data_IF_508408228759
#
_entry.id   IF_508408228759
#
_cell.length_a   1.000
_cell.length_b   1.000
_cell.length_c   1.000
_cell.angle_alpha   90.00
_cell.angle_beta   90.00
_cell.angle_gamma   90.00
#
_symmetry.space_group_name_H-M   'P 1'
#
loop_
_entity.id
_entity.type
_entity.pdbx_description
1 polymer ?
#
# COMPACT_ATOMS: atom_id res chain seq x y z
N UNK A 1 -16.32 12.37 -22.08
CA UNK A 1 -16.30 11.75 -22.91
C UNK A 1 -16.03 10.17 -21.85
N UNK A 2 -16.86 9.40 -21.67
CA UNK A 2 -16.22 8.11 -20.52
C UNK A 2 -15.00 7.49 -20.73
N UNK A 3 -13.80 7.73 -20.16
CA UNK A 3 -12.91 6.72 -20.50
C UNK A 3 -13.62 5.60 -19.68
N UNK A 4 -13.71 4.36 -20.35
CA UNK A 4 -14.17 2.91 -20.40
C UNK A 4 -12.67 2.26 -20.10
N UNK A 5 -12.34 3.07 -18.96
CA UNK A 5 -10.96 1.88 -18.20
C UNK A 5 -11.59 0.52 -18.20
N UNK A 6 -10.18 -0.19 -18.63
CA UNK A 6 -10.07 -1.85 -18.73
C UNK A 6 -10.74 -2.01 -17.06
N UNK A 7 -11.33 -2.92 -16.80
CA UNK A 7 -11.95 -3.38 -15.35
C UNK A 7 -10.73 -3.93 -14.33
N UNK A 8 -9.41 -3.89 -14.82
CA UNK A 8 -8.58 -3.96 -13.78
C UNK A 8 -7.93 -2.59 -13.32
N UNK A 9 -8.11 -1.67 -14.48
CA UNK A 9 -7.45 0.17 -14.27
C UNK A 9 -8.94 0.62 -13.67
N UNK A 10 -9.96 0.17 -13.24
CA UNK A 10 -10.71 1.00 -12.66
C UNK A 10 -10.63 1.85 -11.09
N UNK A 11 -10.93 2.90 -10.38
CA UNK A 11 -10.31 2.84 -9.22
C UNK A 11 -10.86 1.87 -8.24
N UNK A 12 -11.98 1.54 -8.20
CA UNK A 12 -12.35 0.24 -7.04
C UNK A 12 -11.40 -0.81 -7.33
N UNK A 13 -11.02 -1.59 -8.62
CA UNK A 13 -10.13 -2.39 -8.90
C UNK A 13 -8.73 -2.59 -8.26
N UNK A 14 -8.39 -0.69 -8.66
CA UNK A 14 -7.23 -0.63 -8.25
C UNK A 14 -7.37 -0.42 -6.60
N UNK A 15 -8.07 0.02 -5.51
CA UNK A 15 -8.09 0.29 -4.86
C UNK A 15 -7.81 -1.24 -4.25
N UNK A 16 -8.60 -2.29 -4.18
CA UNK A 16 -8.71 -3.46 -4.13
C UNK A 16 -7.36 -4.34 -3.83
N UNK A 17 -6.53 -4.33 -5.61
CA UNK A 17 -5.45 -4.29 -5.42
C UNK A 17 -4.63 -3.61 -4.67
N UNK A 18 -4.53 -2.26 -3.95
CA UNK A 18 -3.52 -1.73 -3.31
C UNK A 18 -3.78 -1.71 -2.01
N UNK A 19 -4.66 -2.68 -1.14
CA UNK A 19 -5.39 -2.59 -0.22
C UNK A 19 -4.33 -4.41 -0.13
N UNK A 20 -4.96 -5.46 -1.21
CA UNK A 20 -3.97 -7.04 -0.71
C UNK A 20 -2.54 -6.52 -0.89
N UNK A 21 -1.97 -5.67 -1.54
CA UNK A 21 -0.46 -5.34 -1.53
C UNK A 21 0.18 -5.12 -0.24
N UNK A 22 -0.64 -3.92 0.10
CA UNK A 22 -0.33 -3.65 1.78
C UNK A 22 -0.62 -4.33 2.52
N UNK A 23 -1.51 -5.42 2.53
CA UNK A 23 -1.88 -6.09 3.76
C UNK A 23 -0.27 -7.74 3.50
N UNK A 24 0.02 -7.91 2.40
CA UNK A 24 0.96 -8.93 2.03
C UNK A 24 2.24 -7.85 2.87
N UNK A 25 2.63 -6.47 2.28
CA UNK A 25 3.95 -6.09 2.66
C UNK A 25 3.49 -5.95 4.05
N UNK A 26 2.30 -5.33 5.32
CA UNK A 26 2.79 -5.62 6.61
C UNK A 26 2.95 -7.15 7.22
N UNK A 27 2.32 -8.04 6.70
CA UNK A 27 2.23 -9.15 7.00
C UNK A 27 3.90 -9.55 7.20
N UNK A 28 4.45 -9.41 5.94
CA UNK A 28 5.42 -10.07 5.77
C UNK A 28 6.80 -9.17 6.59
N UNK A 29 6.57 -8.01 6.52
CA UNK A 29 7.60 -6.73 7.00
C UNK A 29 7.24 -6.78 8.51
N UNK A 30 6.52 -7.44 9.05
CA UNK A 30 6.33 -7.27 10.60
C UNK A 30 6.82 -8.61 10.99
N UNK A 31 7.17 -9.46 10.49
CA UNK A 31 8.13 -10.75 11.07
C UNK A 31 9.25 -10.24 11.77
N UNK A 32 10.47 -9.62 11.72
CA UNK A 32 11.39 -9.23 12.48
C UNK A 32 10.90 -8.52 13.83
N UNK A 33 9.66 -8.10 13.87
CA UNK A 33 9.07 -7.24 15.73
C UNK A 33 9.08 -8.79 15.99
N UNK A 34 8.16 -9.67 15.54
CA UNK A 34 7.56 -10.49 16.33
C UNK A 34 8.89 -11.63 16.60
N UNK A 35 10.02 -11.66 15.83
CA UNK A 35 11.15 -12.77 15.84
C UNK A 35 12.05 -11.75 16.57
N UNK A 36 12.16 -10.49 17.43
CA UNK A 36 13.18 -10.08 17.87
C UNK A 36 12.27 -9.59 19.31
N UNK A 37 13.03 -9.19 20.23
CA UNK A 37 12.86 -8.83 22.03
C UNK A 37 13.33 -7.70 22.35
N UNK A 38 13.07 -6.86 22.76
CA UNK A 38 13.69 -5.77 23.64
C UNK A 38 13.96 -4.26 23.08
N UNK A 39 14.55 -3.63 22.78
CA UNK A 39 14.97 -2.69 21.99
C UNK A 39 15.48 -2.88 20.68
N UNK A 40 15.93 -4.17 20.08
CA UNK A 40 15.69 -4.79 18.53
C UNK A 40 14.12 -4.32 18.13
N UNK A 41 13.34 -4.93 18.95
CA UNK A 41 12.10 -5.11 18.86
C UNK A 41 11.22 -3.57 18.33
N UNK A 42 11.18 -2.59 19.54
CA UNK A 42 11.50 -1.39 19.02
C UNK A 42 11.71 -0.67 18.32
N UNK A 43 12.98 -1.01 17.62
CA UNK A 43 13.49 -0.47 16.69
C UNK A 43 13.24 -1.09 15.57
N UNK A 44 12.83 -2.63 15.04
CA UNK A 44 12.30 -3.09 13.91
C UNK A 44 10.74 -2.35 13.79
N UNK A 45 9.91 -2.37 14.99
CA UNK A 45 8.59 -1.39 14.79
C UNK A 45 8.65 -0.59 14.26
N UNK A 46 10.12 0.77 14.63
CA UNK A 46 10.05 2.00 13.69
C UNK A 46 10.05 1.97 12.52
N UNK A 47 11.04 0.87 12.22
CA UNK A 47 11.48 0.92 10.61
C UNK A 47 10.36 0.40 9.59
N UNK A 48 9.40 -0.96 10.33
CA UNK A 48 8.36 -1.41 9.64
C UNK A 48 7.48 -0.32 9.39
N UNK A 49 6.98 0.47 10.92
CA UNK A 49 5.87 1.64 10.69
C UNK A 49 6.11 2.30 9.72
N UNK A 50 7.27 3.17 9.42
CA UNK A 50 7.71 4.14 8.26
C UNK A 50 7.43 3.62 7.16
N UNK A 51 7.85 2.31 6.84
CA UNK A 51 7.71 1.92 5.62
C UNK A 51 6.18 1.46 4.79
N UNK A 52 5.46 0.46 6.07
CA UNK A 52 3.98 0.83 5.96
C UNK A 52 3.25 1.81 5.93
N UNK A 53 3.87 3.13 6.68
CA UNK A 53 3.04 4.34 5.92
C UNK A 53 3.05 5.11 4.79
N UNK A 54 4.45 5.01 4.02
CA UNK A 54 5.53 5.83 2.68
C UNK A 54 4.29 4.56 1.87
N UNK A 55 4.57 3.18 1.85
CA UNK A 55 3.59 2.48 1.10
C UNK A 55 1.88 2.66 1.12
N UNK A 56 1.30 2.65 2.39
CA UNK A 56 0.09 3.36 2.28
C UNK A 56 -0.32 4.67 1.64
N UNK A 57 0.64 5.58 1.94
CA UNK A 57 0.44 6.93 1.08
C UNK A 57 0.51 6.75 -0.18
N UNK A 58 1.98 6.41 -1.26
CA UNK A 58 1.76 5.62 -2.18
C UNK A 58 0.44 5.15 -2.90
N UNK A 59 0.32 4.22 -2.43
CA UNK A 59 -0.74 3.18 -2.95
C UNK A 59 -1.82 4.35 -2.88
N UNK A 60 -2.81 4.95 -1.55
CA UNK A 60 -3.37 5.42 -1.70
C UNK A 60 -3.38 7.15 -3.04
N UNK A 61 -2.42 7.30 -2.85
CA UNK A 61 -2.16 8.54 -4.08
C UNK A 61 -2.27 7.76 -5.38
N UNK A 62 -1.67 6.88 -5.60
CA UNK A 62 -1.80 6.07 -6.98
C UNK A 62 -2.96 6.00 -7.19
N UNK A 63 -4.05 5.36 -6.42
CA UNK A 63 -5.86 5.01 -6.90
C UNK A 63 -6.49 6.39 -7.00
N UNK A 64 -5.81 7.62 -6.15
CA UNK A 64 -6.39 8.85 -6.31
C UNK A 64 -6.31 9.42 -7.82
N UNK A 65 -5.00 9.41 -8.43
CA UNK A 65 -4.40 9.81 -9.43
C UNK A 65 -5.20 8.55 -10.51
N UNK A 66 -5.57 7.95 -10.68
CA UNK A 66 -6.64 6.83 -11.17
C UNK A 66 -7.87 7.50 -11.43
N UNK A 67 -8.12 7.73 -9.77
CA UNK A 67 -10.07 8.13 -9.92
C UNK A 67 -10.03 9.77 -10.46
N UNK A 68 -8.99 10.58 -10.56
CA UNK A 68 -8.95 12.31 -11.10
C UNK A 68 -8.19 11.45 -12.93
N UNK A 69 -8.25 10.48 -13.32
CA UNK A 69 -8.06 10.34 -14.63
C UNK A 69 -6.39 10.83 -15.40
N UNK A 70 -5.64 10.85 -14.14
CA UNK A 70 -4.27 11.67 -14.68
C UNK A 70 -3.45 10.65 -14.94
N UNK A 71 -3.67 9.43 -14.47
CA UNK A 71 -2.81 8.35 -14.44
C UNK A 71 -3.86 7.40 -15.56
N UNK A 72 -3.92 6.96 -17.01
CA UNK A 72 -4.94 6.34 -17.76
C UNK A 72 -6.14 6.48 -18.04
N UNK A 73 -6.43 8.07 -17.71
CA UNK A 73 -7.53 9.26 -18.59
C UNK A 73 -7.33 9.95 -19.65
#
# INVERSE_FOLDING_TARGET
>A
MSVDLPVLVSPLSMGVMSLLAFLVSAVVLTIPVFASRGRAQAIWAGIIGTLLLAEAAGLITLVVLVDRGVLFG
#
